data_IF_360068895255
#
_entry.id   IF_360068895255
#
_cell.length_a   1.000
_cell.length_b   1.000
_cell.length_c   1.000
_cell.angle_alpha   90.00
_cell.angle_beta   90.00
_cell.angle_gamma   90.00
#
_symmetry.space_group_name_H-M   'P 1'
#
loop_
_entity.id
_entity.type
_entity.pdbx_description
1 polymer ?
#
# COMPACT_ATOMS: atom_id res chain seq x y z
N UNK A 1 -5.74 13.37 24.82
CA UNK A 1 -5.30 12.85 23.31
C UNK A 1 -5.59 11.24 23.14
N UNK A 2 -6.79 11.20 22.32
CA UNK A 2 -6.89 9.48 21.65
C UNK A 2 -5.29 9.42 20.99
N UNK A 3 -4.78 8.27 21.70
CA UNK A 3 -3.86 7.33 20.90
C UNK A 3 -4.70 6.84 19.54
N UNK A 4 -4.11 7.34 18.57
CA UNK A 4 -4.48 7.18 17.12
C UNK A 4 -3.90 5.77 16.49
N UNK A 5 -4.35 4.60 17.09
CA UNK A 5 -3.58 3.65 16.90
C UNK A 5 -3.74 3.09 15.21
N UNK A 6 -3.10 3.46 14.72
CA UNK A 6 -2.33 2.86 13.07
C UNK A 6 -2.37 1.26 12.78
N UNK A 7 -4.07 1.18 12.60
CA UNK A 7 -3.98 -0.09 12.41
C UNK A 7 -4.46 -0.11 11.01
N UNK A 8 -3.90 -1.73 10.36
CA UNK A 8 -4.44 -2.22 8.82
C UNK A 8 -6.14 -1.88 9.06
N UNK A 9 -6.46 -0.80 7.46
CA UNK A 9 -7.66 -0.79 7.38
C UNK A 9 -7.99 -1.72 5.92
N UNK A 10 -8.57 -2.86 6.52
CA UNK A 10 -8.92 -3.49 5.14
C UNK A 10 -9.96 -3.02 4.28
N UNK A 11 -10.82 -2.61 4.53
CA UNK A 11 -11.69 -1.54 4.15
C UNK A 11 -11.09 -0.75 3.26
N UNK A 12 -10.49 -0.05 3.40
CA UNK A 12 -9.86 1.06 2.83
C UNK A 12 -8.59 0.99 1.83
N UNK A 13 -7.87 -0.55 2.47
CA UNK A 13 -7.24 -0.61 1.64
C UNK A 13 -7.87 -1.53 0.79
N UNK A 14 -8.93 -2.47 0.30
CA UNK A 14 -9.73 -2.96 -0.97
C UNK A 14 -10.34 -1.79 -1.99
N UNK A 15 -10.56 -0.66 -1.18
CA UNK A 15 -11.28 0.63 -1.92
C UNK A 15 -10.03 1.58 -2.31
N UNK A 16 -8.83 1.71 -2.08
CA UNK A 16 -7.36 1.86 -2.61
C UNK A 16 -7.22 0.86 -3.91
N UNK A 17 -7.36 -0.50 -3.67
CA UNK A 17 -6.97 -0.90 -5.06
C UNK A 17 -8.24 -0.78 -6.33
N UNK A 18 -9.10 -0.71 -5.89
CA UNK A 18 -10.13 -0.36 -6.77
C UNK A 18 -9.70 1.29 -7.18
N UNK A 19 -9.64 2.19 -6.56
CA UNK A 19 -9.58 3.69 -6.63
C UNK A 19 -8.30 3.51 -7.76
N UNK A 20 -7.19 3.27 -7.50
CA UNK A 20 -5.68 2.49 -8.04
C UNK A 20 -6.34 2.00 -9.34
N UNK A 21 -6.93 1.24 -9.72
CA UNK A 21 -6.58 0.05 -10.73
C UNK A 21 -7.93 1.05 -11.82
N UNK A 22 -8.75 1.60 -11.09
CA UNK A 22 -10.17 2.69 -12.15
C UNK A 22 -8.73 3.90 -12.74
N UNK A 23 -7.65 3.93 -12.15
CA UNK A 23 -7.11 5.11 -12.91
C UNK A 23 -5.68 4.81 -13.60
N UNK A 24 -5.59 3.44 -13.61
CA UNK A 24 -3.83 3.15 -14.56
C UNK A 24 -4.74 2.28 -15.82
N UNK A 25 -3.66 2.40 -16.62
CA UNK A 25 -4.03 2.22 -18.06
C UNK A 25 -3.56 0.08 -17.60
N UNK A 26 -2.30 0.42 -16.92
CA UNK A 26 -1.18 -0.96 -16.69
C UNK A 26 -1.96 -1.19 -15.23
N UNK A 27 -2.20 -2.64 -15.11
CA UNK A 27 -3.13 -2.41 -13.41
C UNK A 27 -3.01 -4.15 -13.12
N UNK A 28 -1.43 -4.22 -13.52
CA UNK A 28 -0.84 -5.51 -12.59
C UNK A 28 -0.49 -5.49 -11.60
N UNK A 29 -0.43 -6.20 -10.75
CA UNK A 29 -0.32 -6.25 -9.02
C UNK A 29 1.07 -5.76 -8.74
N UNK A 30 2.18 -5.99 -9.58
CA UNK A 30 3.38 -5.29 -9.06
C UNK A 30 2.96 -3.33 -9.22
N UNK A 31 2.49 -3.31 -10.40
CA UNK A 31 2.15 -1.62 -10.64
C UNK A 31 1.34 -1.29 -9.51
N UNK A 32 0.64 -1.64 -9.15
CA UNK A 32 -0.54 -1.58 -8.10
C UNK A 32 0.32 -1.62 -6.51
N UNK A 33 0.89 -2.53 -6.21
CA UNK A 33 1.72 -2.80 -4.96
C UNK A 33 2.87 -0.98 -5.08
N UNK A 34 3.59 -0.68 -6.04
CA UNK A 34 4.39 0.46 -6.05
C UNK A 34 3.26 1.80 -6.40
N UNK A 35 2.33 1.67 -6.59
CA UNK A 35 1.71 3.09 -6.29
C UNK A 35 0.96 3.61 -5.09
N UNK A 36 0.39 2.13 -4.30
CA UNK A 36 0.27 1.84 -3.21
C UNK A 36 1.53 2.46 -2.18
N UNK A 37 2.86 1.83 -2.24
CA UNK A 37 3.97 2.24 -1.31
C UNK A 37 4.11 3.58 -1.26
N UNK A 38 4.54 4.32 -2.98
CA UNK A 38 4.79 5.39 -3.16
C UNK A 38 3.25 6.34 -2.49
N UNK A 39 2.07 6.15 -2.35
CA UNK A 39 1.65 7.17 -1.93
C UNK A 39 1.41 6.87 -0.33
N UNK A 40 1.74 5.85 -0.05
CA UNK A 40 2.02 5.42 1.91
C UNK A 40 2.94 6.41 2.23
N UNK A 41 4.26 6.55 1.43
CA UNK A 41 5.19 7.76 1.91
C UNK A 41 5.17 8.97 1.14
N UNK A 42 3.82 8.96 0.27
CA UNK A 42 3.81 10.93 0.37
C UNK A 42 2.57 11.25 1.75
N UNK A 43 1.77 9.92 1.87
CA UNK A 43 1.05 10.71 3.10
C UNK A 43 2.00 10.78 4.05
N UNK A 44 2.70 10.05 4.64
CA UNK A 44 3.91 10.18 5.40
C UNK A 44 4.80 11.46 5.49
N UNK A 45 5.19 11.86 4.46
CA UNK A 45 5.89 13.36 4.00
C UNK A 45 4.77 14.62 4.72
N UNK A 46 3.66 14.29 4.21
CA UNK A 46 2.88 15.35 4.66
C UNK A 46 1.77 15.34 5.57
N UNK A 47 1.83 14.35 6.29
CA UNK A 47 1.04 14.33 7.45
C UNK A 47 1.04 13.25 8.47
N UNK A 48 2.10 12.73 8.31
CA UNK A 48 3.32 11.99 9.71
C UNK A 48 2.49 10.50 9.92
N UNK A 49 1.64 10.17 8.87
CA UNK A 49 0.65 8.52 8.91
C UNK A 49 0.71 8.07 7.95
N UNK A 50 0.62 7.08 7.70
CA UNK A 50 0.43 6.03 6.63
C UNK A 50 -1.05 6.16 6.14
N UNK A 51 -1.84 5.41 4.64
CA UNK A 51 -2.95 5.51 4.38
C UNK A 51 -3.57 4.65 5.21
N UNK A 52 -3.28 3.33 4.60
CA UNK A 52 -3.04 1.62 5.09
C UNK A 52 -2.63 1.26 6.15
N UNK A 53 -1.78 1.87 6.79
CA UNK A 53 -0.85 0.84 7.84
C UNK A 53 -0.33 -0.74 7.02
N UNK A 54 0.18 -0.65 6.39
CA UNK A 54 0.29 -1.97 5.60
C UNK A 54 1.61 -2.71 6.21
N UNK A 55 2.05 -3.79 6.33
CA UNK A 55 3.27 -4.33 6.39
C UNK A 55 4.35 -4.38 4.94
N UNK A 56 5.07 -3.76 4.49
CA UNK A 56 5.89 -3.50 3.22
C UNK A 56 6.30 -5.02 3.57
N UNK A 57 6.68 -6.19 2.50
CA UNK A 57 8.31 -6.94 2.73
C UNK A 57 8.93 -6.63 1.33
N UNK A 58 10.26 -6.60 1.55
CA UNK A 58 11.37 -6.38 0.70
C UNK A 58 10.97 -7.33 -0.15
N UNK A 59 10.69 -7.58 -0.82
CA UNK A 59 10.56 -8.92 -2.54
C UNK A 59 12.19 -8.20 -3.75
N UNK A 60 11.77 -9.47 -4.44
CA UNK A 60 13.02 -9.39 -5.58
C UNK A 60 12.40 -7.87 -6.23
N UNK A 61 10.93 -7.54 -6.91
CA UNK A 61 10.90 -6.68 -7.34
C UNK A 61 9.85 -5.16 -6.37
N UNK A 62 10.68 -5.15 -5.92
CA UNK A 62 10.76 -4.22 -4.94
C UNK A 62 9.85 -4.34 -3.53
N UNK A 63 9.34 -3.51 -2.81
CA UNK A 63 7.79 -3.17 -1.84
C UNK A 63 6.90 -4.13 -2.19
N UNK A 64 6.84 -4.90 -1.08
CA UNK A 64 5.15 -5.38 -1.81
C UNK A 64 3.88 -5.41 -0.26
N UNK A 65 2.95 -5.00 -0.43
CA UNK A 65 2.14 -4.86 0.75
C UNK A 65 1.68 -5.69 1.23
N UNK A 66 2.03 -6.45 2.39
CA UNK A 66 1.37 -8.03 2.46
C UNK A 66 0.23 -8.30 3.02
N UNK A 67 -0.42 -7.52 3.23
CA UNK A 67 -2.07 -7.61 3.61
C UNK A 67 -2.59 -7.34 1.92
N UNK A 68 -2.60 -6.13 1.67
CA UNK A 68 -3.45 -5.95 0.35
C UNK A 68 -2.79 -7.62 -0.64
N UNK A 69 -1.69 -7.77 -0.67
CA UNK A 69 -1.33 -8.67 -1.18
C UNK A 69 -2.59 -10.47 -0.95
N UNK A 70 -2.55 -10.43 0.25
CA UNK A 70 -3.68 -11.50 0.45
C UNK A 70 -4.29 -11.22 0.28
N UNK A 71 -5.31 -9.97 0.09
CA UNK A 71 -6.68 -9.34 -0.36
C UNK A 71 -6.60 -9.56 -1.86
N UNK A 72 -5.75 -9.59 -2.79
CA UNK A 72 -5.21 -10.24 -4.10
C UNK A 72 -5.24 -11.54 -4.49
N UNK A 73 -5.08 -11.95 -3.05
CA UNK A 73 -4.56 -13.83 -3.44
C UNK A 73 -6.02 -14.80 -3.51
N UNK A 74 -7.31 -13.95 -2.49
CA UNK A 74 -8.45 -14.19 -2.34
C UNK A 74 -9.29 -14.25 -3.27
N UNK A 75 -8.97 -13.32 -3.89
CA UNK A 75 -9.37 -13.04 -5.50
C UNK A 75 -9.04 -13.71 -6.28
N UNK A 76 -7.84 -13.94 -6.71
CA UNK A 76 -7.45 -15.00 -7.37
C UNK A 76 -7.48 -16.11 -7.35
N UNK A 77 -8.07 -16.38 -6.14
CA UNK A 77 -8.22 -17.93 -5.65
C UNK A 77 -7.18 -18.96 -4.98
N UNK A 78 -5.94 -18.16 -4.98
CA UNK A 78 -4.61 -18.98 -4.60
C UNK A 78 -4.45 -18.67 -2.68
N UNK A 79 -5.26 -18.44 -2.47
CA UNK A 79 -5.25 -18.54 -0.49
C UNK A 79 -6.05 -19.40 0.14
N UNK A 80 -5.74 -19.51 1.37
CA UNK A 80 -6.36 -20.21 2.32
C UNK A 80 -7.80 -19.33 2.54
N UNK A 81 -7.80 -18.40 2.72
CA UNK A 81 -8.58 -17.58 3.10
C UNK A 81 -9.89 -17.68 2.34
N UNK A 82 -11.50 -17.55 2.91
CA UNK A 82 -12.65 -17.86 1.75
C UNK A 82 -12.82 -16.23 1.80
N UNK A 83 -13.45 -16.08 0.52
CA UNK A 83 -13.90 -14.76 0.37
C UNK A 83 -15.09 -14.36 1.42
N UNK A 84 -14.99 -13.94 2.36
CA UNK A 84 -16.30 -14.05 3.20
C UNK A 84 -16.93 -12.34 2.74
N UNK A 85 -15.94 -11.35 2.03
CA UNK A 85 -16.80 -10.00 1.97
C UNK A 85 -16.59 -10.15 0.68
N UNK A 86 -17.29 -10.44 0.13
CA UNK A 86 -17.46 -10.48 -1.64
C UNK A 86 -16.57 -9.45 -2.41
N UNK A 87 -15.05 -9.93 -1.96
CA UNK A 87 -14.04 -9.12 -3.00
C UNK A 87 -14.18 -9.09 -3.98
N UNK A 88 -14.71 -10.75 -4.95
CA UNK A 88 -14.67 -11.25 -5.79
C UNK A 88 -15.97 -10.72 -6.46
N UNK A 89 -16.54 -9.76 -6.29
CA UNK A 89 -17.93 -8.73 -6.93
C UNK A 89 -17.55 -7.00 -7.00
N UNK A 90 -16.29 -7.06 -6.12
CA UNK A 90 -15.67 -5.65 -6.47
C UNK A 90 -14.86 -5.83 -7.79
N UNK A 91 -14.07 -6.61 -7.92
CA UNK A 91 -13.12 -7.01 -8.53
C UNK A 91 -12.04 -8.34 -9.10
N UNK A 92 -11.72 -8.59 -10.32
CA UNK A 92 -11.36 -10.04 -10.90
C UNK A 92 -9.79 -9.62 -11.36
N UNK A 93 -9.22 -11.19 -11.27
CA UNK A 93 -7.39 -11.15 -11.40
C UNK A 93 -8.08 -11.83 -12.88
N UNK A 94 -7.21 -11.38 -13.73
CA UNK A 94 -7.45 -12.05 -14.93
C UNK A 94 -5.51 -12.25 -15.52
N UNK A 95 -5.80 -13.46 -15.93
CA UNK A 95 -4.22 -13.76 -16.22
C UNK A 95 -3.21 -14.07 -15.10
N UNK A 96 -3.86 -14.03 -14.00
CA UNK A 96 -3.03 -14.33 -12.59
C UNK A 96 -2.21 -13.03 -11.70
N UNK A 97 -2.69 -12.40 -12.91
CA UNK A 97 -1.77 -10.31 -12.12
C UNK A 97 -2.44 -9.69 -13.00
N UNK A 98 -2.98 -8.96 -13.48
CA UNK A 98 -4.12 -8.32 -13.78
C UNK A 98 -5.76 -7.98 -12.83
N UNK A 99 -5.10 -6.64 -12.37
CA UNK A 99 -6.72 -6.53 -11.21
C UNK A 99 -7.77 -5.68 -12.53
N UNK A 100 -8.94 -6.39 -12.44
CA UNK A 100 -9.99 -5.65 -13.25
C UNK A 100 -11.28 -5.31 -12.58
N UNK A 101 -11.34 -3.77 -11.86
CA UNK A 101 -12.26 -3.38 -11.56
C UNK A 101 -13.10 -3.64 -11.96
N UNK A 102 -14.35 -4.17 -10.88
CA UNK A 102 -15.85 -4.56 -11.68
C UNK A 102 -17.11 -3.31 -10.90
N UNK A 103 -16.45 -2.16 -9.95
CA UNK A 103 -17.17 -1.15 -9.73
C UNK A 103 -15.73 0.10 -9.26
N UNK A 104 -16.75 1.24 -9.02
CA UNK A 104 -16.11 2.49 -8.44
C UNK A 104 -15.65 1.87 -7.41
N UNK A 105 -14.45 2.73 -6.63
CA UNK A 105 -13.99 3.07 -5.03
C UNK A 105 -15.12 3.75 -4.57
N UNK A 106 -15.74 3.44 -3.50
CA UNK A 106 -16.31 4.13 -2.17
C UNK A 106 -15.21 5.26 -1.97
N UNK A 107 -15.51 6.37 -2.38
CA UNK A 107 -14.86 7.51 -1.91
C UNK A 107 -15.32 8.27 -0.11
N UNK A 108 -16.28 7.20 0.07
CA UNK A 108 -16.61 7.59 1.50
C UNK A 108 -15.55 6.95 2.49
N UNK A 109 -14.76 6.17 1.99
CA UNK A 109 -13.93 5.52 2.85
C UNK A 109 -12.62 6.26 3.00
N UNK A 110 -12.40 7.39 2.57
CA UNK A 110 -11.22 8.24 2.52
C UNK A 110 -11.18 9.51 3.11
N UNK A 111 -10.02 9.86 3.84
CA UNK A 111 -10.28 11.27 3.82
C UNK A 111 -9.47 12.12 2.50
N UNK A 112 -9.85 13.41 2.36
CA UNK A 112 -9.13 13.95 1.54
C UNK A 112 -7.69 13.78 1.32
N UNK A 113 -6.97 14.05 1.88
CA UNK A 113 -5.47 13.60 2.29
C UNK A 113 -5.06 12.49 1.88
N UNK A 114 -5.83 11.22 1.61
CA UNK A 114 -5.91 9.84 1.29
C UNK A 114 -5.82 9.89 -0.32
N UNK A 115 -6.83 10.82 -0.76
CA UNK A 115 -7.23 10.84 -2.30
C UNK A 115 -6.36 11.61 -3.03
N UNK A 116 -5.56 12.74 -1.98
CA UNK A 116 -4.63 13.60 -2.62
C UNK A 116 -3.07 12.86 -3.15
N UNK A 117 -3.23 11.95 -1.89
CA UNK A 117 -1.71 11.49 -1.85
C UNK A 117 -1.45 9.89 -3.03
N UNK A 118 -2.83 9.23 -3.13
CA UNK A 118 -3.10 8.52 -4.01
C UNK A 118 -2.91 8.98 -5.51
N UNK A 119 -3.75 10.22 -5.71
CA UNK A 119 -3.63 10.47 -7.05
C UNK A 119 -2.48 11.80 -7.50
N UNK A 120 -1.49 11.81 -6.11
CA UNK A 120 -0.10 12.22 -7.12
C UNK A 120 0.57 10.76 -7.19
N UNK A 121 0.27 9.74 -6.31
CA UNK A 121 1.73 8.70 -6.74
C UNK A 121 0.89 8.10 -8.22
N UNK A 122 -0.50 7.92 -9.06
CA UNK A 122 -1.00 7.52 -10.02
C UNK A 122 -0.23 8.59 -10.81
N UNK A 123 -0.59 10.16 -11.17
CA UNK A 123 -0.07 10.87 -11.58
C UNK A 123 1.44 10.78 -11.49
N UNK A 124 1.86 10.51 -10.61
CA UNK A 124 3.65 10.36 -11.26
C UNK A 124 4.29 9.66 -11.74
N UNK A 125 4.05 8.04 -10.90
CA UNK A 125 4.17 6.87 -11.46
C UNK A 125 3.34 6.49 -12.36
N UNK A 126 2.23 6.38 -12.31
CA UNK A 126 1.80 5.39 -13.04
C UNK A 126 1.56 5.09 -14.97
N UNK A 127 2.11 6.23 -14.98
CA UNK A 127 2.69 6.04 -16.95
C UNK A 127 3.60 4.99 -17.40
N UNK A 128 4.44 4.92 -15.97
CA UNK A 128 6.24 3.79 -16.13
C UNK A 128 5.91 2.91 -16.44
N UNK A 129 6.71 2.24 -17.21
CA UNK A 129 7.12 0.56 -17.42
C UNK A 129 7.30 0.31 -15.91
N UNK A 130 7.66 -1.00 -16.32
CA UNK A 130 7.55 -1.91 -15.13
C UNK A 130 9.20 -1.98 -14.51
N UNK A 131 10.30 -1.91 -15.23
CA UNK A 131 11.36 -1.38 -15.25
C UNK A 131 11.78 -0.39 -14.45
N UNK A 132 10.97 0.97 -15.02
CA UNK A 132 11.24 2.09 -14.36
C UNK A 132 10.46 2.25 -13.27
N UNK A 133 9.25 1.51 -12.57
CA UNK A 133 8.99 1.93 -11.44
C UNK A 133 8.95 1.07 -10.36
N UNK A 134 9.71 -0.10 -10.75
CA UNK A 134 10.63 -0.71 -9.89
C UNK A 134 12.18 -0.23 -9.63
N UNK A 135 12.98 0.05 -10.47
CA UNK A 135 13.52 1.13 -10.15
C UNK A 135 13.78 2.18 -9.31
N UNK A 136 12.78 2.88 -8.95
CA UNK A 136 12.18 3.75 -8.48
C UNK A 136 11.78 3.48 -7.08
N UNK A 137 11.27 2.47 -7.01
CA UNK A 137 10.89 1.44 -5.82
C UNK A 137 11.99 1.21 -4.88
N UNK A 138 13.20 0.76 -5.64
CA UNK A 138 14.51 0.15 -5.11
C UNK A 138 15.27 1.26 -4.28
N UNK A 139 14.37 2.02 -3.30
CA UNK A 139 14.75 2.88 -2.75
C UNK A 139 15.37 2.70 -1.67
N UNK A 140 15.88 3.33 -0.36
CA UNK A 140 17.08 3.17 0.37
C UNK A 140 16.24 2.39 1.59
N UNK A 141 14.88 2.67 1.63
CA UNK A 141 14.30 1.62 2.72
C UNK A 141 14.13 0.09 2.25
N UNK A 142 14.02 -0.06 0.96
CA UNK A 142 14.25 -1.28 0.38
C UNK A 142 15.68 -1.64 0.20
N UNK A 143 16.51 -1.12 -0.06
CA UNK A 143 17.94 -1.73 -0.21
C UNK A 143 18.71 -2.05 1.13
N UNK A 144 18.16 -1.12 2.12
CA UNK A 144 18.21 -1.58 3.64
C UNK A 144 18.11 -2.70 4.36
N UNK A 145 16.56 -3.60 3.79
CA UNK A 145 16.19 -4.06 4.31
C UNK A 145 16.40 -6.31 3.68
N UNK A 146 16.86 -6.74 4.55
CA UNK A 146 17.02 -8.04 3.94
C UNK A 146 15.86 -8.09 3.12
N UNK A 147 16.13 -9.07 2.13
CA UNK A 147 14.99 -9.86 1.37
C UNK A 147 13.90 -10.48 1.89
N UNK A 148 12.94 -10.64 1.72
CA UNK A 148 11.72 -11.12 2.58
C UNK A 148 11.22 -10.90 3.68
N UNK A 149 12.37 -9.76 3.79
CA UNK A 149 12.06 -9.14 5.38
C UNK A 149 10.67 -7.90 5.22
N UNK A 150 10.14 -7.90 6.56
CA UNK A 150 9.44 -6.72 6.66
C UNK A 150 10.31 -5.76 6.36
N UNK A 151 9.69 -4.52 5.54
CA UNK A 151 10.72 -2.93 6.03
C UNK A 151 10.19 -1.97 6.75
N UNK A 152 11.18 -1.63 7.54
CA UNK A 152 10.36 -1.17 8.94
C UNK A 152 10.32 0.51 8.85
N UNK A 153 8.99 0.93 9.13
CA UNK A 153 8.42 2.39 9.28
C UNK A 153 9.05 3.06 9.09
N UNK A 154 10.10 2.97 10.18
CA UNK A 154 11.22 4.18 10.88
C UNK A 154 11.75 4.13 9.02
N UNK A 155 12.33 3.33 8.59
CA UNK A 155 12.95 3.40 7.34
C UNK A 155 11.98 3.78 6.25
N UNK A 156 10.95 3.40 5.76
CA UNK A 156 9.79 4.06 5.15
C UNK A 156 9.79 5.82 5.41
N UNK A 157 9.62 6.08 6.98
CA UNK A 157 9.50 7.47 7.29
C UNK A 157 10.66 8.30 7.08
N UNK A 158 11.86 7.37 7.05
CA UNK A 158 13.11 8.36 6.90
C UNK A 158 13.60 8.88 5.56
N UNK A 159 12.72 7.74 4.32
CA UNK A 159 12.76 7.66 2.76
C UNK A 159 11.90 8.69 2.82
N UNK A 160 10.69 9.04 3.44
CA UNK A 160 9.79 9.67 2.84
C UNK A 160 10.44 11.42 3.62
N UNK A 161 11.24 11.22 4.06
CA UNK A 161 12.22 12.89 4.61
C UNK A 161 11.50 13.29 5.99
N UNK A 162 10.88 12.47 6.78
CA UNK A 162 10.59 13.00 8.07
C UNK A 162 11.81 12.89 8.70
N UNK A 163 12.13 14.19 9.68
CA UNK A 163 12.57 14.38 10.74
C UNK A 163 12.48 13.14 12.08
N UNK A 164 14.17 13.08 12.78
CA UNK A 164 13.97 12.26 14.08
C UNK A 164 12.68 12.30 14.71
N UNK A 165 12.05 12.93 14.98
CA UNK A 165 11.24 13.51 16.56
C UNK A 165 9.93 12.86 15.99
N UNK A 166 9.40 13.02 13.81
CA UNK A 166 8.19 12.64 13.61
C UNK A 166 8.54 10.79 13.25
N UNK A 167 9.73 10.50 12.89
CA UNK A 167 10.08 9.16 13.02
C UNK A 167 9.74 8.60 14.42
N UNK A 168 10.55 8.76 15.56
CA UNK A 168 10.01 8.65 16.87
C UNK A 168 8.72 8.30 17.27
N UNK A 169 8.08 9.32 16.83
CA UNK A 169 6.51 9.15 16.91
C UNK A 169 5.80 8.25 16.18
N UNK A 170 6.32 8.02 14.99
CA UNK A 170 4.97 7.32 14.49
C UNK A 170 5.74 5.41 14.65
N UNK A 171 6.85 6.09 14.73
CA UNK A 171 7.92 3.96 15.61
C UNK A 171 6.90 3.40 16.61
N UNK A 172 6.67 4.41 17.46
CA UNK A 172 6.50 4.48 18.91
C UNK A 172 4.37 4.58 18.59
N UNK A 173 3.76 4.84 17.79
CA UNK A 173 2.67 4.24 17.61
C UNK A 173 1.92 2.80 16.54
N UNK A 174 3.12 2.87 16.14
CA UNK A 174 3.27 1.50 15.08
C UNK A 174 3.61 0.26 15.97
N UNK A 175 4.27 0.32 16.84
CA UNK A 175 5.10 -0.56 17.53
C UNK A 175 3.81 -0.82 18.31
N UNK A 176 3.39 -0.16 19.32
CA UNK A 176 2.65 -0.08 20.50
C UNK A 176 1.26 -1.04 19.66
N UNK A 177 0.93 -0.88 18.33
CA UNK A 177 -0.11 -1.27 17.89
C UNK A 177 0.33 -2.94 17.71
N UNK A 178 1.29 -3.75 17.20
CA UNK A 178 2.02 -5.52 17.30
C UNK A 178 1.87 -5.72 18.74
N UNK A 179 1.77 -5.70 19.77
CA UNK A 179 1.69 -6.19 21.59
C UNK A 179 0.32 -6.32 21.33
N UNK A 180 -1.03 -6.16 20.73
CA UNK A 180 -2.61 -6.38 20.55
C UNK A 180 -2.81 -6.95 19.52
N UNK A 181 -2.20 -7.67 18.72
CA UNK A 181 -2.35 -8.67 17.84
C UNK A 181 -2.61 -9.93 17.48
#
# INVERSE_FOLDING_TARGET
MENSQIIFNKEKATQSILYVANRLERRDLHKIFKILYFAERKHLQDWGMPILGDTYIAMDAGPVPSRVYDILKIVRGDSYMSDTEGLKKMFAIEDWMYVVPLQDADLNKFSKSDIDALDWSVNTYGALSYDEIKEKSHDIAWRSTAKDFAISWESIAREAGLDSQDIEYITQTLESNKSFA
#
